data_IF_303435787744
#
_entry.id   IF_303435787744
#
_cell.length_a   1.000
_cell.length_b   1.000
_cell.length_c   1.000
_cell.angle_alpha   90.00
_cell.angle_beta   90.00
_cell.angle_gamma   90.00
#
_symmetry.space_group_name_H-M   'P 1'
#
loop_
_entity.id
_entity.type
_entity.pdbx_description
1 polymer ?
#
# COMPACT_ATOMS: atom_id res chain seq x y z
N UNK A 1 -6.98 -11.73 2.35
CA UNK A 1 -7.78 -11.67 0.88
C UNK A 1 -7.56 -12.42 0.32
N UNK A 2 -9.01 -12.76 -0.75
CA UNK A 2 -9.44 -13.63 -1.57
C UNK A 2 -9.59 -13.36 -2.65
N UNK A 3 -8.76 -14.11 -3.44
CA UNK A 3 -9.06 -14.36 -5.39
C UNK A 3 -9.11 -15.58 -6.03
N UNK A 4 -10.89 -15.59 -6.02
CA UNK A 4 -10.81 -16.60 -6.51
C UNK A 4 -10.26 -18.01 -5.84
N UNK A 5 -9.62 -18.96 -6.03
CA UNK A 5 -9.24 -20.37 -5.27
C UNK A 5 -8.20 -19.70 -4.45
N UNK A 6 -7.70 -18.78 -4.43
CA UNK A 6 -6.61 -18.49 -3.57
C UNK A 6 -6.73 -17.58 -2.36
N UNK A 7 -6.68 -17.84 -1.52
CA UNK A 7 -6.40 -16.86 -0.27
C UNK A 7 -5.55 -17.27 0.53
N UNK A 8 -5.12 -15.60 1.11
CA UNK A 8 -3.80 -15.35 1.75
C UNK A 8 -4.02 -14.16 3.03
N UNK A 9 -3.34 -15.17 3.85
CA UNK A 9 -3.27 -15.07 5.36
C UNK A 9 -2.53 -13.82 5.25
N UNK A 10 -2.17 -13.09 6.28
CA UNK A 10 -0.80 -12.43 6.59
C UNK A 10 -0.96 -11.51 8.30
N UNK A 11 0.32 -12.08 9.05
CA UNK A 11 0.52 -12.10 10.25
C UNK A 11 1.61 -11.38 10.49
N UNK A 12 1.87 -10.07 10.99
CA UNK A 12 2.98 -9.79 11.35
C UNK A 12 2.68 -8.42 12.28
N UNK A 13 4.32 -8.65 12.91
CA UNK A 13 4.76 -7.97 14.34
C UNK A 13 5.46 -7.31 13.88
N UNK A 14 4.85 -5.40 13.91
CA UNK A 14 6.20 -4.56 13.98
C UNK A 14 6.69 -3.85 14.89
N UNK A 15 7.82 -3.58 15.19
CA UNK A 15 8.40 -2.70 16.00
C UNK A 15 8.89 -1.36 15.60
N UNK A 16 8.56 -0.29 16.11
CA UNK A 16 9.12 0.72 15.03
C UNK A 16 10.19 1.89 16.32
N UNK A 17 11.02 2.26 16.48
CA UNK A 17 11.78 3.56 17.23
C UNK A 17 12.16 4.68 16.26
N UNK A 18 12.06 5.60 17.17
CA UNK A 18 12.00 7.01 16.85
C UNK A 18 12.94 7.75 17.27
N UNK A 19 13.83 8.89 16.95
CA UNK A 19 14.72 9.74 17.41
C UNK A 19 14.51 11.48 17.27
N UNK A 20 15.11 11.95 17.54
CA UNK A 20 14.79 13.22 17.54
C UNK A 20 16.16 13.61 16.66
N UNK A 21 16.65 13.57 15.33
CA UNK A 21 17.91 14.19 15.06
C UNK A 21 17.93 15.27 14.76
N UNK A 22 16.96 16.54 14.74
CA UNK A 22 16.84 17.71 14.92
C UNK A 22 15.87 18.49 15.58
N UNK A 23 16.00 20.34 15.86
CA UNK A 23 14.67 20.18 16.70
C UNK A 23 13.52 20.14 15.72
N UNK A 24 12.43 19.77 16.07
CA UNK A 24 11.24 19.57 15.15
C UNK A 24 11.37 18.62 14.37
N UNK A 25 12.51 17.65 14.28
CA UNK A 25 12.83 16.66 13.19
C UNK A 25 13.28 15.36 13.83
N UNK A 26 12.24 14.54 13.34
CA UNK A 26 12.16 12.72 13.99
C UNK A 26 12.64 11.82 12.65
N UNK A 27 13.83 11.00 13.19
CA UNK A 27 13.96 9.89 12.04
C UNK A 27 12.78 8.78 12.91
N UNK A 28 12.36 7.72 12.26
CA UNK A 28 11.71 6.64 12.75
C UNK A 28 12.49 5.29 12.08
N UNK A 29 12.99 4.55 12.67
CA UNK A 29 13.08 3.48 11.98
C UNK A 29 12.35 2.11 12.38
N UNK A 30 11.69 1.38 10.96
CA UNK A 30 10.83 0.30 11.50
C UNK A 30 11.16 -1.00 11.14
N UNK A 31 10.98 -1.86 11.57
CA UNK A 31 10.86 -3.76 11.12
C UNK A 31 9.86 -4.18 11.71
N UNK A 32 8.87 -4.73 10.35
CA UNK A 32 8.39 -6.30 11.06
C UNK A 32 8.46 -7.27 10.26
N UNK A 33 8.31 -8.60 11.60
CA UNK A 33 8.57 -9.54 11.21
C UNK A 33 7.07 -10.62 11.27
N UNK A 34 7.19 -11.58 10.48
CA UNK A 34 5.83 -12.17 10.47
C UNK A 34 6.02 -13.81 9.03
N UNK A 35 4.74 -13.98 8.72
CA UNK A 35 4.88 -14.59 7.44
C UNK A 35 3.06 -14.55 6.92
N UNK A 36 2.90 -15.37 5.65
CA UNK A 36 1.82 -15.03 5.26
C UNK A 36 1.50 -16.79 4.54
N UNK A 37 0.75 -17.12 4.90
CA UNK A 37 -0.33 -18.33 4.53
C UNK A 37 -0.62 -18.22 2.88
N UNK A 38 -0.68 -19.12 2.34
CA UNK A 38 -1.05 -18.86 0.95
C UNK A 38 -1.67 -20.24 1.31
N UNK A 39 -3.19 -20.00 0.78
CA UNK A 39 -3.50 -21.54 0.61
C UNK A 39 -4.44 -21.17 -0.73
N UNK A 40 -4.44 -22.62 -1.44
CA UNK A 40 -4.94 -22.38 -2.51
C UNK A 40 -6.04 -23.75 -2.89
N UNK A 41 -7.00 -23.88 -3.06
CA UNK A 41 -8.59 -24.47 -3.16
C UNK A 41 -8.37 -25.33 -4.54
N UNK A 42 -8.17 -26.43 -4.89
CA UNK A 42 -7.90 -27.20 -6.07
C UNK A 42 -9.06 -27.59 -6.26
N UNK A 43 -9.96 -27.90 -5.33
CA UNK A 43 -11.55 -28.43 -5.51
C UNK A 43 -11.95 -27.67 -6.07
N UNK A 44 -11.90 -26.44 -5.85
CA UNK A 44 -12.57 -25.20 -6.96
C UNK A 44 -11.95 -24.78 -8.11
N UNK A 45 -10.64 -25.51 -8.33
CA UNK A 45 -10.63 -25.43 -10.11
C UNK A 45 -11.43 -26.04 -10.87
N UNK A 46 -11.77 -25.52 -12.29
CA UNK A 46 -12.14 -26.72 -12.94
C UNK A 46 -11.58 -26.82 -13.91
N UNK A 47 -10.47 -27.93 -14.12
CA UNK A 47 -9.55 -27.81 -15.35
C UNK A 47 -10.43 -28.35 -16.74
N UNK A 48 -10.20 -27.95 -17.89
CA UNK A 48 -10.49 -28.06 -18.88
C UNK A 48 -10.16 -29.50 -19.20
N UNK A 49 -8.91 -30.08 -18.51
CA UNK A 49 -8.13 -31.63 -18.82
C UNK A 49 -8.05 -31.87 -17.48
N UNK A 50 -9.02 -32.95 -16.35
CA UNK A 50 -8.52 -33.20 -15.41
C UNK A 50 -7.29 -33.90 -14.85
N UNK A 51 -6.77 -34.39 -16.39
CA UNK A 51 -5.60 -35.24 -16.47
C UNK A 51 -4.12 -34.55 -15.87
N UNK A 52 -4.41 -32.91 -16.12
CA UNK A 52 -3.58 -32.28 -15.98
C UNK A 52 -2.32 -32.72 -14.79
N UNK A 53 -1.38 -32.95 -14.65
CA UNK A 53 -0.14 -32.65 -13.77
C UNK A 53 -0.04 -31.59 -12.82
N UNK A 54 -0.46 -30.73 -13.33
CA UNK A 54 -0.13 -29.23 -13.03
C UNK A 54 -1.44 -28.96 -11.99
N UNK A 55 -2.44 -28.90 -12.04
CA UNK A 55 -3.55 -29.12 -11.00
C UNK A 55 -3.29 -30.59 -9.52
N UNK A 56 -3.14 -29.49 -9.14
CA UNK A 56 -3.21 -30.47 -7.32
C UNK A 56 -4.23 -30.76 -7.14
N UNK A 57 -4.91 -31.92 -6.80
CA UNK A 57 -6.14 -32.53 -6.78
C UNK A 57 -6.16 -32.06 -4.93
N UNK A 58 -6.89 -30.80 -4.26
CA UNK A 58 -6.77 -30.95 -3.04
C UNK A 58 -6.69 -29.68 -2.48
N UNK A 59 -6.38 -29.34 -1.31
CA UNK A 59 -6.07 -27.87 -0.71
C UNK A 59 -4.34 -28.11 -0.47
N UNK A 60 -3.73 -27.26 -1.02
CA UNK A 60 -2.51 -26.76 -0.98
C UNK A 60 -2.28 -25.57 0.39
N UNK A 61 -1.67 -25.87 1.30
CA UNK A 61 -1.13 -24.35 2.28
C UNK A 61 0.24 -24.21 2.23
N UNK A 62 0.72 -22.99 2.50
CA UNK A 62 2.08 -22.46 2.35
C UNK A 62 2.36 -21.45 3.24
N UNK A 63 3.58 -21.79 4.28
CA UNK A 63 4.05 -20.51 4.26
C UNK A 63 5.34 -19.87 4.51
N UNK A 64 4.87 -18.77 4.02
CA UNK A 64 6.01 -18.09 3.71
C UNK A 64 6.71 -16.82 4.92
N UNK A 65 7.65 -17.02 5.03
CA UNK A 65 8.12 -15.81 7.03
C UNK A 65 8.10 -14.82 5.75
N UNK A 66 7.77 -13.37 6.04
CA UNK A 66 8.14 -12.28 5.82
C UNK A 66 8.95 -11.44 6.38
N UNK A 67 9.83 -10.76 6.02
CA UNK A 67 10.37 -9.45 7.06
C UNK A 67 10.43 -8.14 6.18
N UNK A 68 10.30 -6.94 6.72
CA UNK A 68 9.66 -5.79 5.95
C UNK A 68 10.85 -4.81 6.67
N UNK A 69 11.43 -3.84 6.48
CA UNK A 69 11.82 -2.99 6.99
C UNK A 69 11.75 -1.39 6.53
N UNK A 70 11.91 -0.30 7.21
CA UNK A 70 11.62 1.21 6.75
C UNK A 70 12.15 2.09 7.68
N UNK A 71 12.28 3.20 6.79
CA UNK A 71 12.87 4.45 7.04
C UNK A 71 11.81 5.59 7.36
N UNK A 72 11.45 6.42 8.00
CA UNK A 72 10.69 7.35 8.12
C UNK A 72 11.03 8.86 8.70
N UNK A 73 11.06 10.23 7.88
CA UNK A 73 12.00 11.25 8.36
C UNK A 73 10.82 12.15 8.49
N UNK A 74 10.63 12.86 9.46
CA UNK A 74 9.14 13.95 9.60
C UNK A 74 10.27 14.87 10.19
N UNK A 75 9.48 16.43 10.01
CA UNK A 75 8.98 17.66 10.74
C UNK A 75 7.43 18.13 10.97
N UNK A 76 7.21 18.94 11.34
CA UNK A 76 6.01 19.55 11.51
C UNK A 76 5.48 19.65 9.88
N UNK A 77 6.16 20.29 8.92
CA UNK A 77 5.61 20.79 7.84
C UNK A 77 6.10 19.46 6.60
N UNK A 78 7.06 18.77 6.80
CA UNK A 78 7.63 17.66 5.82
C UNK A 78 7.46 16.49 6.13
N UNK A 79 7.23 15.40 5.42
CA UNK A 79 7.62 14.11 5.61
C UNK A 79 8.60 13.22 4.35
N UNK A 80 9.28 12.50 4.81
CA UNK A 80 9.92 11.40 3.19
C UNK A 80 10.33 10.01 4.32
N UNK A 81 10.07 9.03 3.05
CA UNK A 81 10.07 7.74 3.48
C UNK A 81 10.56 6.55 2.84
N UNK A 82 11.01 5.54 3.23
CA UNK A 82 11.84 4.56 2.14
C UNK A 82 11.36 3.50 2.75
N UNK A 83 10.89 2.15 2.23
CA UNK A 83 10.66 1.06 2.81
C UNK A 83 10.84 -0.20 1.81
N UNK A 84 11.32 -1.12 2.69
CA UNK A 84 11.46 -2.21 1.81
C UNK A 84 10.58 -3.59 1.93
N UNK A 85 9.41 -3.96 1.50
CA UNK A 85 8.87 -5.12 2.13
C UNK A 85 9.20 -6.81 1.37
N UNK A 86 8.95 -7.58 1.86
CA UNK A 86 8.92 -9.10 1.42
C UNK A 86 11.19 -9.36 1.31
N UNK A 87 11.40 -8.89 2.43
CA UNK A 87 13.02 -9.18 2.84
C UNK A 87 13.56 -10.97 2.35
N UNK A 88 12.80 -11.33 2.98
CA UNK A 88 12.77 -12.95 3.11
C UNK A 88 11.87 -13.77 2.28
N UNK A 89 12.14 -15.11 2.21
CA UNK A 89 10.92 -15.85 1.74
C UNK A 89 10.82 -16.22 0.19
N UNK A 90 11.42 -15.16 -0.67
CA UNK A 90 11.61 -15.19 -1.40
C UNK A 90 12.41 -17.31 -2.51
N UNK A 91 13.48 -17.86 -1.81
CA UNK A 91 13.91 -18.67 -2.35
C UNK A 91 12.90 -19.71 -2.27
N UNK A 92 12.17 -19.75 -0.81
CA UNK A 92 11.31 -21.08 -0.78
C UNK A 92 10.02 -21.24 -1.67
N UNK A 93 9.55 -19.93 -2.46
CA UNK A 93 8.59 -20.15 -3.69
C UNK A 93 9.53 -20.89 -4.75
N UNK A 94 10.96 -20.69 -5.20
CA UNK A 94 11.51 -20.79 -6.56
C UNK A 94 11.86 -22.52 -6.67
N UNK A 95 11.59 -23.01 -5.11
CA UNK A 95 11.94 -24.24 -4.88
C UNK A 95 10.75 -25.40 -5.42
N UNK A 96 9.27 -24.80 -5.36
CA UNK A 96 8.10 -25.31 -5.96
C UNK A 96 7.49 -24.94 -7.23
N UNK A 97 7.71 -26.14 -7.66
CA UNK A 97 6.94 -25.86 -8.97
C UNK A 97 5.77 -25.02 -9.11
N UNK A 98 5.12 -24.60 -8.06
CA UNK A 98 3.76 -23.84 -8.06
C UNK A 98 4.39 -22.40 -8.38
N UNK A 99 4.06 -22.10 -9.24
CA UNK A 99 3.84 -20.25 -9.56
C UNK A 99 2.91 -19.64 -8.30
N UNK A 100 2.39 -19.78 -7.55
CA UNK A 100 1.18 -19.50 -6.50
C UNK A 100 1.57 -18.08 -5.96
N UNK A 101 2.60 -17.69 -5.79
CA UNK A 101 2.65 -16.21 -5.52
C UNK A 101 4.11 -15.78 -6.10
N UNK A 102 4.29 -14.40 -6.56
CA UNK A 102 5.44 -13.63 -6.50
C UNK A 102 5.84 -13.20 -4.98
N UNK A 103 6.41 -13.30 -4.50
CA UNK A 103 7.28 -12.96 -3.26
C UNK A 103 8.87 -11.54 -3.54
N UNK A 104 8.62 -11.30 -4.41
CA UNK A 104 9.44 -10.31 -4.42
C UNK A 104 9.99 -9.01 -4.06
N UNK A 105 10.83 -8.19 -3.74
CA UNK A 105 11.24 -7.12 -3.15
C UNK A 105 10.25 -6.12 -3.45
N UNK A 106 9.54 -5.74 -2.58
CA UNK A 106 8.91 -4.31 -3.00
C UNK A 106 9.46 -2.63 -2.53
N UNK A 107 9.92 -2.32 -3.24
CA UNK A 107 10.36 -1.12 -2.95
C UNK A 107 9.23 -0.02 -2.99
N UNK A 108 9.60 1.08 -1.97
CA UNK A 108 8.52 2.58 -1.69
C UNK A 108 9.35 3.22 -0.83
N UNK A 109 9.23 4.66 -2.04
CA UNK A 109 9.50 6.12 -1.97
C UNK A 109 8.57 6.81 -1.33
N UNK A 110 8.22 7.54 -0.47
CA UNK A 110 7.19 8.72 0.24
C UNK A 110 8.12 9.80 0.04
N UNK A 111 7.53 10.80 -0.05
CA UNK A 111 7.52 12.44 0.07
C UNK A 111 6.18 13.40 0.00
N UNK A 112 6.26 14.14 0.74
CA UNK A 112 5.41 14.91 0.97
C UNK A 112 5.43 16.15 2.07
N UNK A 113 4.58 17.24 2.27
CA UNK A 113 3.98 18.14 3.54
C UNK A 113 2.97 19.21 3.79
N UNK A 114 3.42 19.69 4.43
CA UNK A 114 1.85 20.75 4.93
C UNK A 114 2.00 21.95 4.90
N UNK A 115 1.23 22.45 3.88
CA UNK A 115 1.27 23.94 3.86
C UNK A 115 0.35 24.51 4.14
N UNK A 116 0.33 25.66 4.76
CA UNK A 116 -0.89 26.25 5.06
C UNK A 116 -0.66 27.28 4.20
N UNK A 117 -2.38 27.48 3.21
CA UNK A 117 -2.29 28.65 2.47
C UNK A 117 -3.00 29.59 3.09
N UNK A 118 -3.85 29.69 4.31
CA UNK A 118 -4.23 30.38 4.74
C UNK A 118 -4.42 30.04 6.00
N UNK A 119 -5.69 30.54 7.07
CA UNK A 119 -5.56 30.72 8.47
C UNK A 119 -6.93 29.46 8.79
N UNK A 120 -7.59 28.81 7.53
CA UNK A 120 -8.30 28.03 7.69
C UNK A 120 -8.32 26.99 6.60
N UNK A 121 -7.28 26.91 5.76
CA UNK A 121 -7.19 26.33 4.60
C UNK A 121 -5.58 25.70 4.53
N UNK A 122 -5.03 24.33 4.90
CA UNK A 122 -3.94 23.82 4.42
C UNK A 122 -3.66 22.82 3.55
N UNK A 123 -2.85 22.97 2.09
CA UNK A 123 -2.36 21.73 1.05
C UNK A 123 -1.41 20.90 1.34
N UNK A 124 -1.91 19.75 1.13
CA UNK A 124 -0.77 18.61 1.59
C UNK A 124 -0.54 17.97 -0.04
N UNK A 125 0.04 18.81 -0.42
CA UNK A 125 0.98 17.73 -1.91
C UNK A 125 2.03 16.21 -1.24
N UNK A 126 1.91 15.27 -1.81
CA UNK A 126 2.58 13.92 -1.77
C UNK A 126 2.71 13.34 -2.85
N UNK A 127 4.08 12.78 -3.13
CA UNK A 127 4.37 11.60 -4.24
C UNK A 127 4.36 10.52 -3.35
N UNK A 128 3.88 8.92 -3.85
CA UNK A 128 4.34 7.87 -3.49
C UNK A 128 4.76 7.16 -4.78
N UNK A 129 5.96 6.55 -4.68
CA UNK A 129 6.97 5.77 -6.05
C UNK A 129 6.68 4.12 -5.11
N UNK A 130 6.09 3.46 -5.95
CA UNK A 130 6.68 1.88 -5.46
C UNK A 130 7.03 1.36 -6.87
N UNK A 131 7.84 0.43 -6.17
CA UNK A 131 9.28 -0.26 -7.62
C UNK A 131 8.56 -1.80 -7.15
N UNK A 132 8.76 -2.40 -8.28
CA UNK A 132 9.06 -3.84 -8.23
C UNK A 132 9.35 -4.59 -9.33
N UNK A 133 10.79 -5.11 -9.06
CA UNK A 133 11.83 -5.21 -9.85
C UNK A 133 11.43 -6.49 -11.29
N UNK A 134 9.99 -6.84 -11.04
CA UNK A 134 9.69 -7.95 -12.24
C UNK A 134 8.31 -6.72 -12.51
N UNK A 135 8.04 -5.63 -12.07
CA UNK A 135 6.47 -5.07 -13.04
C UNK A 135 7.21 -3.67 -13.21
N UNK A 136 6.14 -3.42 -13.47
CA UNK A 136 6.28 -1.40 -13.91
C UNK A 136 6.07 -0.44 -12.78
N UNK A 137 7.02 0.42 -12.72
CA UNK A 137 7.51 1.51 -11.75
C UNK A 137 6.13 1.79 -11.42
N UNK A 138 5.25 2.47 -10.51
CA UNK A 138 3.92 2.82 -10.49
C UNK A 138 4.48 3.82 -9.39
N UNK A 139 3.68 5.19 -9.89
CA UNK A 139 3.86 6.25 -8.79
C UNK A 139 2.26 7.06 -8.54
N UNK A 140 2.25 7.56 -7.13
CA UNK A 140 0.75 8.36 -7.05
C UNK A 140 1.21 9.98 -6.59
N UNK A 141 0.62 10.82 -7.38
CA UNK A 141 0.80 12.11 -7.31
C UNK A 141 -0.57 12.85 -6.35
N UNK A 142 -0.45 13.21 -5.75
CA UNK A 142 -1.63 13.60 -4.50
C UNK A 142 -2.05 14.90 -3.97
N UNK A 143 -2.96 15.68 -3.88
CA UNK A 143 -3.07 17.13 -3.72
C UNK A 143 -4.13 16.92 -2.98
N UNK A 144 -4.00 17.44 -1.44
CA UNK A 144 -5.30 16.96 -0.39
C UNK A 144 -5.23 18.24 0.13
N UNK A 145 -6.40 18.85 0.32
CA UNK A 145 -6.23 20.23 1.06
C UNK A 145 -7.54 19.85 2.34
N UNK A 146 -6.85 20.41 3.39
CA UNK A 146 -7.65 20.86 4.80
C UNK A 146 -8.20 21.88 5.27
N UNK A 147 -9.10 21.75 5.57
CA UNK A 147 -10.20 22.57 5.88
C UNK A 147 -10.66 22.58 7.65
N UNK A 148 -10.46 24.01 7.93
CA UNK A 148 -10.90 24.05 9.39
C UNK A 148 -10.42 22.68 10.44
N UNK A 149 -9.01 22.25 9.47
CA UNK A 149 -8.51 21.06 10.69
C UNK A 149 -9.26 19.98 10.42
N UNK A 150 -10.05 20.05 10.30
CA UNK A 150 -11.31 18.88 10.21
C UNK A 150 -11.68 17.97 8.60
N UNK A 151 -11.82 18.76 8.14
CA UNK A 151 -12.32 18.00 6.70
C UNK A 151 -11.10 18.07 5.55
N UNK A 152 -10.87 17.14 4.97
CA UNK A 152 -10.29 16.59 3.64
C UNK A 152 -10.74 16.04 2.19
N UNK A 153 -10.44 17.38 1.74
CA UNK A 153 -10.61 16.74 0.27
C UNK A 153 -9.43 16.68 -0.46
N UNK A 154 -9.24 15.76 -1.50
CA UNK A 154 -8.17 15.78 -2.58
C UNK A 154 -8.20 14.85 -3.75
N UNK A 155 -7.98 14.68 -4.40
CA UNK A 155 -7.93 13.56 -5.51
C UNK A 155 -5.42 13.57 -5.62
N UNK A 156 -6.06 11.93 -6.19
CA UNK A 156 -4.65 11.39 -6.61
C UNK A 156 -4.84 10.71 -8.02
N UNK A 157 -3.64 10.90 -8.33
CA UNK A 157 -3.40 10.47 -9.81
C UNK A 157 -2.34 8.93 -10.16
N UNK A 158 -3.02 8.31 -10.26
CA UNK A 158 -1.50 6.95 -10.36
C UNK A 158 -1.80 6.61 -11.72
N UNK A 159 -0.20 6.42 -12.00
CA UNK A 159 0.04 6.14 -13.00
C UNK A 159 1.63 4.93 -13.25
N UNK A 160 1.89 4.04 -14.45
CA UNK A 160 3.13 3.27 -13.77
C UNK A 160 3.74 3.51 -15.35
N UNK A 161 5.16 3.82 -15.21
CA UNK A 161 6.14 3.67 -16.37
C UNK A 161 6.63 2.03 -16.49
N UNK A 162 6.97 1.85 -17.52
CA UNK A 162 7.32 0.42 -18.17
C UNK A 162 9.00 0.76 -18.16
N UNK A 163 9.94 -0.35 -17.57
CA UNK A 163 10.95 -0.01 -17.74
C UNK A 163 11.78 -0.89 -19.16
N UNK A 164 10.69 -1.49 -19.15
CA UNK A 164 11.12 -2.36 -20.51
C UNK A 164 9.64 -2.75 -21.52
N UNK A 165 10.33 -2.38 -22.99
CA UNK A 165 9.18 -2.35 -23.79
C UNK A 165 8.83 -3.73 -24.18
N UNK A 166 8.89 -5.02 -23.60
CA UNK A 166 8.81 -6.03 -24.22
C UNK A 166 6.76 -5.89 -24.46
N UNK A 167 6.52 -6.52 -25.67
CA UNK A 167 4.92 -6.49 -26.03
C UNK A 167 3.89 -7.09 -24.92
N UNK A 168 4.54 -7.79 -24.36
CA UNK A 168 3.65 -8.45 -23.31
C UNK A 168 3.24 -7.30 -22.18
N UNK A 169 4.62 -6.90 -21.85
CA UNK A 169 4.40 -5.64 -20.74
C UNK A 169 3.68 -4.13 -21.14
N UNK A 170 3.68 -3.71 -22.33
CA UNK A 170 2.99 -2.88 -23.08
C UNK A 170 1.85 -3.00 -22.78
N UNK A 171 1.32 -3.72 -22.54
CA UNK A 171 -0.30 -3.97 -21.93
C UNK A 171 -0.68 -3.73 -20.33
N UNK A 172 0.45 -3.70 -19.56
CA UNK A 172 0.80 -3.49 -17.99
C UNK A 172 0.78 -2.09 -17.92
N UNK A 173 1.48 -1.07 -18.49
CA UNK A 173 1.28 0.22 -18.55
C UNK A 173 0.40 0.99 -18.53
N UNK A 174 -1.01 0.44 -18.41
CA UNK A 174 -1.97 1.00 -18.74
C UNK A 174 -2.53 0.86 -17.47
N UNK A 175 -2.26 1.40 -16.39
CA UNK A 175 -2.53 1.89 -15.02
C UNK A 175 -3.18 2.77 -14.30
N UNK A 176 -3.64 3.96 -15.32
CA UNK A 176 -3.62 5.31 -15.01
C UNK A 176 -5.38 5.17 -14.10
N UNK A 177 -5.37 5.81 -13.46
CA UNK A 177 -6.50 5.64 -12.32
C UNK A 177 -6.45 7.41 -11.88
N UNK A 178 -7.58 7.98 -11.35
CA UNK A 178 -8.16 9.27 -10.60
C UNK A 178 -8.92 8.97 -9.21
N UNK A 179 -8.21 8.88 -8.06
CA UNK A 179 -8.91 8.69 -7.11
C UNK A 179 -9.30 9.83 -6.95
N UNK A 180 -10.30 9.87 -6.08
CA UNK A 180 -10.99 11.53 -5.45
C UNK A 180 -11.40 10.93 -3.82
N UNK A 181 -10.64 11.41 -3.14
CA UNK A 181 -10.96 11.65 -1.68
C UNK A 181 -11.53 12.41 -0.64
N UNK A 182 -11.63 11.97 0.56
CA UNK A 182 -12.72 12.52 1.02
C UNK A 182 -12.08 12.01 2.60
N UNK A 183 -11.95 12.91 3.47
CA UNK A 183 -11.68 12.69 4.85
C UNK A 183 -12.01 13.77 5.82
N UNK A 184 -12.93 12.72 6.97
CA UNK A 184 -13.56 13.53 8.21
C UNK A 184 -13.31 13.42 9.45
N UNK A 185 -13.10 14.40 10.08
CA UNK A 185 -12.80 13.85 11.37
C UNK A 185 -14.50 14.59 12.33
N UNK A 186 -14.79 13.73 12.24
CA UNK A 186 -16.55 13.54 12.99
C UNK A 186 -15.84 13.97 14.57
N UNK A 187 -15.44 13.52 15.31
CA UNK A 187 -14.68 14.00 16.56
C UNK A 187 -13.16 13.94 16.76
N UNK A 188 -12.41 14.37 17.76
CA UNK A 188 -11.03 14.62 17.60
C UNK A 188 -10.44 13.11 17.59
N UNK A 189 -11.26 12.05 17.74
CA UNK A 189 -10.97 10.82 18.38
C UNK A 189 -11.25 10.13 16.82
N UNK A 190 -12.65 10.05 16.05
CA UNK A 190 -12.78 9.51 15.24
C UNK A 190 -12.86 10.36 13.90
N UNK A 191 -12.12 9.52 12.74
CA UNK A 191 -11.86 9.45 11.18
C UNK A 191 -12.97 9.08 10.47
N UNK A 192 -13.13 9.31 9.70
CA UNK A 192 -14.70 8.83 8.15
C UNK A 192 -13.64 9.36 7.40
N UNK A 193 -13.16 8.12 6.54
CA UNK A 193 -12.66 8.58 4.78
C UNK A 193 -13.52 7.72 3.92
N UNK A 194 -13.90 8.59 2.52
CA UNK A 194 -14.04 7.67 1.26
C UNK A 194 -13.54 7.68 0.65
N UNK A 195 -12.97 6.72 -0.60
CA UNK A 195 -12.49 7.19 -1.54
C UNK A 195 -12.90 6.41 -2.94
N UNK A 196 -12.88 7.19 -3.90
CA UNK A 196 -13.54 6.38 -5.44
C UNK A 196 -12.20 6.49 -5.87
N UNK A 197 -11.86 5.26 -6.33
CA UNK A 197 -10.99 4.88 -7.73
C UNK A 197 -11.70 4.92 -9.15
N UNK A 198 -11.67 6.14 -9.83
CA UNK A 198 -12.10 6.21 -11.40
C UNK A 198 -10.63 5.37 -12.03
N UNK A 199 -10.79 4.10 -12.98
CA UNK A 199 -9.98 3.70 -13.93
C UNK A 199 -10.34 4.59 -14.92
N UNK A 200 -8.82 4.89 -15.80
CA UNK A 200 -8.88 6.25 -16.67
C UNK A 200 -8.37 5.36 -17.84
N UNK A 201 -8.14 4.34 -17.88
CA UNK A 201 -7.57 3.37 -19.02
C UNK A 201 -9.29 3.14 -20.54
N UNK A 202 -8.75 3.35 -21.37
CA UNK A 202 -9.34 3.38 -23.02
C UNK A 202 -9.42 1.81 -22.93
N UNK A 203 -8.83 0.94 -23.06
CA UNK A 203 -8.30 -0.16 -23.26
C UNK A 203 -8.97 -1.52 -22.78
N UNK A 204 -9.15 -0.96 -21.47
CA UNK A 204 -9.83 -2.51 -20.58
C UNK A 204 -10.95 -2.39 -20.07
N UNK A 205 -11.92 -2.64 -20.88
CA UNK A 205 -13.56 -2.59 -20.51
C UNK A 205 -13.92 -3.38 -19.02
N UNK A 206 -12.63 -3.65 -18.45
CA UNK A 206 -12.65 -5.39 -17.91
C UNK A 206 -12.28 -4.64 -16.22
N UNK A 207 -11.98 -3.28 -16.09
CA UNK A 207 -11.79 -2.65 -14.62
C UNK A 207 -12.28 -1.99 -14.19
N UNK A 208 -13.26 -2.30 -13.33
CA UNK A 208 -14.61 -1.47 -12.96
C UNK A 208 -13.40 -0.18 -11.85
N UNK A 209 -14.58 0.65 -11.93
CA UNK A 209 -14.13 1.65 -10.48
C UNK A 209 -14.40 1.26 -9.29
N UNK A 210 -13.91 1.23 -8.24
CA UNK A 210 -13.62 0.81 -6.97
C UNK A 210 -14.40 2.30 -5.94
N UNK A 211 -15.26 1.48 -4.61
CA UNK A 211 -14.91 2.48 -3.63
C UNK A 211 -14.59 1.95 -2.23
N UNK A 212 -13.99 2.95 -1.64
CA UNK A 212 -13.37 2.66 -0.54
C UNK A 212 -14.29 3.69 0.99
N UNK A 213 -14.18 2.69 1.90
CA UNK A 213 -15.09 3.60 2.93
C UNK A 213 -14.04 2.92 4.16
N UNK A 214 -13.48 4.46 4.98
CA UNK A 214 -12.58 3.93 6.24
C UNK A 214 -12.99 4.49 7.09
N UNK A 215 -12.57 3.65 8.66
CA UNK A 215 -13.12 3.85 9.53
C UNK A 215 -12.02 4.08 10.34
N UNK A 216 -11.60 5.62 11.13
CA UNK A 216 -10.06 5.36 12.10
C UNK A 216 -10.94 6.03 13.26
N UNK A 217 -10.18 5.33 14.80
CA UNK A 217 -10.43 5.94 15.57
C UNK A 217 -9.16 5.58 16.41
N UNK A 218 -8.25 7.50 16.81
CA UNK A 218 -7.26 7.43 17.67
C UNK A 218 -7.44 7.50 19.59
N UNK A 219 -7.09 6.11 20.13
CA UNK A 219 -6.94 5.90 21.41
C UNK A 219 -5.66 7.23 21.83
N UNK A 220 -6.64 7.92 22.05
CA UNK A 220 -5.53 9.08 22.82
C UNK A 220 -5.41 8.51 24.51
N UNK A 221 -4.03 7.92 24.31
CA UNK A 221 -3.26 7.61 25.67
C UNK A 221 -2.78 8.76 26.41
N UNK A 222 -3.35 9.53 27.02
CA UNK A 222 -3.28 10.39 28.39
C UNK A 222 -2.23 9.94 28.98
N UNK A 223 -1.42 9.21 29.01
CA UNK A 223 -0.16 8.78 29.71
C UNK A 223 1.12 8.94 29.24
N UNK A 224 0.95 8.76 27.61
CA UNK A 224 2.27 9.07 26.47
C UNK A 224 2.15 10.38 26.39
N UNK A 225 3.37 11.49 26.71
CA UNK A 225 3.47 12.22 26.52
C UNK A 225 4.19 12.92 25.04
N UNK A 226 3.84 11.93 24.31
CA UNK A 226 3.94 12.53 22.93
C UNK A 226 3.42 13.45 22.64
N UNK A 227 4.51 14.54 22.01
CA UNK A 227 3.80 15.82 20.80
C UNK A 227 3.07 15.11 20.32
N UNK A 228 1.26 15.86 19.97
CA UNK A 228 0.67 15.45 18.69
C UNK A 228 1.72 15.27 17.29
N UNK A 229 1.69 14.43 16.88
CA UNK A 229 2.64 14.07 16.14
C UNK A 229 1.06 14.52 14.29
N UNK A 230 1.83 15.62 13.87
CA UNK A 230 1.61 16.25 12.70
C UNK A 230 0.54 15.33 11.99
N UNK A 231 -1.14 15.81 11.81
CA UNK A 231 -1.92 14.47 11.32
C UNK A 231 -1.72 14.40 9.78
N UNK A 232 -0.67 13.67 9.47
CA UNK A 232 -0.29 13.59 8.09
C UNK A 232 -1.50 11.98 7.23
#
# INVERSE_FOLDING_TARGET
>A
DQLGPTKIQTAMLTYAYKIEVKRDGYLAMGISAGAAEYILDGEALRPDDPSDPGITDGRLNMFIPNLNAGLFYHTPTFFTGLSVFNLIGQNMLKNQDLALANHNYHFYFQVGGIFPISNAVSMKPSLLVREDLNAPTSFDINAMFLFNERFWVGTSFRSGISKNSTPEMANLNNRNAVVLLLDLFVTDDIRVGYAYDMNINKKNNYRNNSHELSVGYYINDKWIKTPRQPRF
#
